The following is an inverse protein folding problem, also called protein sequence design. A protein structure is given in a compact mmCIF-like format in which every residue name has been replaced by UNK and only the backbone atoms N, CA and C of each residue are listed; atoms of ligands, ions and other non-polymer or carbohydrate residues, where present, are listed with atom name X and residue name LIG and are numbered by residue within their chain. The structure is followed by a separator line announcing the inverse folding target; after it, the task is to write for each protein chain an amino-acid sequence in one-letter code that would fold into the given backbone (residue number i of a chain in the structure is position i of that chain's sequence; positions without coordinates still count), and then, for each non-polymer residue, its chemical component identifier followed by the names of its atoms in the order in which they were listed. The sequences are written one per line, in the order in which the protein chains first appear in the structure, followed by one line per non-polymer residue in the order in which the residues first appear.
data_IF_973008004375
#
_entry.id   IF_973008004375
#
_cell.length_a   1.000
_cell.length_b   1.000
_cell.length_c   1.000
_cell.angle_alpha   90.00
_cell.angle_beta   90.00
_cell.angle_gamma   90.00
#
_symmetry.space_group_name_H-M   'P 1'
#
loop_
_entity.id
_entity.type
_entity.pdbx_description
1 polymer ?
#
# COMPACT_ATOMS: atom_id res chain seq x y z
N UNK A 1 14.43 0.43 20.88
CA UNK A 1 12.87 0.24 20.97
C UNK A 1 11.82 -0.02 19.98
N UNK A 2 11.47 -0.98 19.98
CA UNK A 2 10.60 -1.55 18.89
C UNK A 2 9.88 -0.39 17.70
N UNK A 3 8.86 0.31 18.13
CA UNK A 3 8.13 1.34 17.77
C UNK A 3 9.16 2.15 16.93
N UNK A 4 10.44 2.66 17.54
CA UNK A 4 11.51 3.54 16.55
C UNK A 4 11.88 1.83 15.44
N UNK A 5 12.25 0.89 15.67
CA UNK A 5 12.93 0.44 14.54
C UNK A 5 11.22 0.24 13.33
N UNK A 6 10.11 -0.05 14.10
CA UNK A 6 9.28 0.47 12.90
C UNK A 6 8.81 1.43 12.15
N UNK A 7 8.67 2.53 12.61
CA UNK A 7 9.06 3.79 11.84
C UNK A 7 10.44 4.13 10.90
N UNK A 8 11.80 3.49 11.68
CA UNK A 8 12.88 3.77 10.63
C UNK A 8 12.83 2.83 9.45
N UNK A 9 12.16 1.21 9.65
CA UNK A 9 11.12 0.77 8.54
C UNK A 9 10.80 1.44 7.09
N UNK A 10 9.65 2.05 8.11
CA UNK A 10 8.42 2.31 7.37
C UNK A 10 9.34 3.70 6.35
N UNK A 11 10.19 4.42 7.03
CA UNK A 11 11.06 5.39 6.24
C UNK A 11 11.94 4.91 5.25
N UNK A 12 12.37 3.46 5.65
CA UNK A 12 13.52 2.87 4.64
C UNK A 12 12.40 2.62 3.45
N UNK A 13 11.48 1.84 3.82
CA UNK A 13 10.23 1.87 2.28
C UNK A 13 9.88 2.50 1.66
N UNK A 14 10.14 3.79 1.91
CA UNK A 14 9.75 5.27 1.78
C UNK A 14 10.90 5.59 0.43
N UNK A 15 11.92 5.10 0.75
CA UNK A 15 13.35 5.18 -0.21
C UNK A 15 13.29 4.12 -1.37
N UNK A 16 12.47 2.95 -0.76
CA UNK A 16 13.02 1.83 -1.56
C UNK A 16 12.26 1.81 -3.06
N UNK A 17 12.75 1.77 -3.99
CA UNK A 17 12.72 1.65 -5.62
C UNK A 17 11.09 2.81 -5.95
N UNK A 18 10.93 2.96 -7.03
CA UNK A 18 10.09 3.84 -7.33
C UNK A 18 8.19 3.70 -7.06
N UNK A 19 8.27 3.39 -5.74
CA UNK A 19 6.58 2.88 -5.84
C UNK A 19 6.03 4.54 -5.16
N UNK A 20 4.71 4.51 -6.11
CA UNK A 20 4.32 5.85 -6.10
C UNK A 20 3.34 5.76 -4.68
N UNK A 21 2.82 7.12 -4.70
CA UNK A 21 1.89 7.03 -3.52
C UNK A 21 -0.09 6.24 -3.24
N UNK A 22 -0.09 6.26 -4.96
CA UNK A 22 -0.99 5.22 -5.31
C UNK A 22 -0.72 3.86 -5.13
N UNK A 23 0.35 3.34 -5.79
CA UNK A 23 0.25 1.95 -5.77
C UNK A 23 0.73 1.66 -3.88
N UNK A 24 1.09 2.45 -3.22
CA UNK A 24 0.86 2.27 -2.01
C UNK A 24 -0.35 2.18 -1.43
N UNK A 25 -1.35 2.79 -1.62
CA UNK A 25 -2.53 3.19 -1.24
C UNK A 25 -3.26 1.82 -2.03
N UNK A 26 -3.49 1.28 -2.86
CA UNK A 26 -3.84 0.01 -3.63
C UNK A 26 -3.62 -1.39 -2.75
N UNK A 27 -2.00 -1.22 -2.50
CA UNK A 27 -1.47 -2.76 -1.86
C UNK A 27 -1.92 -2.30 -0.97
N UNK A 28 -2.20 -1.21 0.38
CA UNK A 28 -2.56 -1.19 1.68
C UNK A 28 -4.57 -1.28 1.81
N UNK A 29 -4.88 -1.09 0.72
CA UNK A 29 -6.35 -1.20 0.65
C UNK A 29 -6.92 -2.52 0.54
N UNK A 30 -5.86 -3.17 -0.39
CA UNK A 30 -6.14 -4.70 -0.60
C UNK A 30 -5.41 -5.77 0.55
N UNK A 31 -4.60 -5.63 1.16
CA UNK A 31 -4.20 -6.30 1.77
C UNK A 31 -4.82 -6.13 3.67
N UNK A 32 -5.09 -4.73 3.97
CA UNK A 32 -6.29 -4.72 5.06
C UNK A 32 -7.58 -5.26 5.10
N UNK A 33 -8.24 -4.93 3.22
CA UNK A 33 -9.38 -5.47 3.37
C UNK A 33 -9.33 -7.03 3.17
N UNK A 34 -8.60 -7.95 2.79
CA UNK A 34 -8.38 -9.34 3.27
C UNK A 34 -8.05 -9.62 4.61
N UNK A 35 -7.26 -8.99 5.55
CA UNK A 35 -6.98 -8.94 6.51
C UNK A 35 -7.94 -8.31 7.98
N UNK A 36 -9.08 -7.66 7.43
CA UNK A 36 -10.17 -6.89 8.00
C UNK A 36 -9.94 -6.26 9.42
N UNK A 37 -8.73 -5.13 9.00
CA UNK A 37 -7.95 -4.15 9.59
C UNK A 37 -8.98 -2.96 9.62
N UNK A 38 -9.87 -2.62 9.98
CA UNK A 38 -11.12 -1.33 10.09
C UNK A 38 -10.29 -0.08 10.25
N UNK A 39 -9.23 0.51 11.21
CA UNK A 39 -8.56 0.91 11.29
C UNK A 39 -7.66 1.54 9.79
N UNK A 40 -6.93 0.62 9.51
CA UNK A 40 -5.71 0.26 8.76
C UNK A 40 -6.99 0.92 7.03
N UNK A 41 -8.08 0.23 6.54
CA UNK A 41 -9.20 0.16 5.89
C UNK A 41 -9.45 1.97 5.72
N UNK A 42 -10.15 2.50 7.16
CA UNK A 42 -10.27 4.02 7.15
C UNK A 42 -9.01 5.03 6.62
N UNK A 43 -7.44 4.77 7.34
CA UNK A 43 -6.88 5.42 7.18
C UNK A 43 -6.16 5.52 5.45
N UNK A 44 -6.40 4.67 4.65
CA UNK A 44 -5.76 4.09 3.48
C UNK A 44 -6.96 4.87 2.52
N UNK A 45 -8.57 4.46 2.89
CA UNK A 45 -9.26 5.55 1.62
C UNK A 45 -8.83 6.38 1.79
N UNK A 46 -8.69 7.55 2.95
CA UNK A 46 -8.73 9.09 3.55
C UNK A 46 -7.26 9.16 2.27
N UNK A 47 -5.85 8.10 2.65
CA UNK A 47 -4.80 8.47 1.41
C UNK A 47 -5.63 8.00 0.19
N UNK A 48 -5.64 7.18 -0.24
CA UNK A 48 -6.59 6.41 -1.65
C UNK A 48 -6.73 7.79 -2.29
N UNK A 49 -8.06 7.96 -2.16
CA UNK A 49 -8.57 9.58 -2.25
C UNK A 49 -7.96 10.87 -2.43
N UNK A 50 -6.76 10.85 -1.73
CA UNK A 50 -5.72 12.36 -2.10
C UNK A 50 -4.80 11.48 -3.02
N UNK A 51 -4.36 10.41 -3.83
CA UNK A 51 -3.60 10.05 -4.42
C UNK A 51 -4.64 9.77 -5.54
N UNK A 52 -5.87 10.21 -5.91
CA UNK A 52 -6.81 9.89 -7.35
C UNK A 52 -7.16 8.88 -7.34
N UNK A 53 -7.10 7.79 -6.60
CA UNK A 53 -8.28 6.73 -6.32
C UNK A 53 -9.83 7.40 -6.35
N UNK A 54 -10.79 7.01 -7.24
CA UNK A 54 -12.26 7.18 -6.70
C UNK A 54 -12.89 6.51 -6.05
N UNK A 55 -13.68 6.85 -5.08
CA UNK A 55 -14.49 6.22 -4.03
C UNK A 55 -15.08 4.84 -4.44
N UNK A 56 -15.37 4.98 -5.69
CA UNK A 56 -16.06 3.12 -6.21
C UNK A 56 -14.99 2.65 -6.43
N UNK A 57 -13.49 3.08 -6.47
CA UNK A 57 -12.20 2.06 -6.77
C UNK A 57 -12.27 1.62 -5.64
N UNK A 58 -12.20 2.16 -4.66
CA UNK A 58 -11.73 1.96 -3.06
C UNK A 58 -12.95 0.91 -2.75
N UNK A 59 -13.89 0.91 -2.51
CA UNK A 59 -15.46 0.37 -2.23
C UNK A 59 -14.92 -1.26 -3.17
N UNK A 60 -14.60 -1.07 -4.18
CA UNK A 60 -14.29 -2.33 -5.28
C UNK A 60 -12.84 -3.31 -4.64
N UNK A 61 -12.26 -2.26 -4.31
CA UNK A 61 -11.05 -3.03 -3.81
C UNK A 61 -11.46 -3.61 -1.97
N UNK A 62 -12.11 -3.03 -1.37
CA UNK A 62 -12.52 -3.18 0.31
C UNK A 62 -13.54 -4.58 -0.38
N UNK A 63 -13.98 -4.96 -1.50
CA UNK A 63 -15.00 -5.83 -1.56
C UNK A 63 -13.87 -7.20 -1.94
N UNK A 64 -12.74 -6.89 -1.82
CA UNK A 64 -11.62 -7.75 -2.62
C UNK A 64 -11.61 -8.01 -4.22
N UNK A 65 -12.27 -7.42 -4.62
CA UNK A 65 -11.59 -7.22 -6.15
C UNK A 65 -10.97 -6.00 -6.60
N UNK A 66 -10.79 -6.11 -8.15
CA UNK A 66 -9.99 -5.38 -8.70
C UNK A 66 -11.12 -4.59 -9.44
N UNK A 67 -10.82 -3.26 -9.49
CA UNK A 67 -12.14 -2.24 -10.40
C UNK A 67 -11.34 -2.05 -11.84
N UNK A 68 -12.79 -2.04 -12.10
CA UNK A 68 -12.40 -2.00 -14.05
C UNK A 68 -11.81 -1.23 -14.54
N UNK A 69 -11.67 0.29 -13.81
CA UNK A 69 -10.28 1.51 -14.76
C UNK A 69 -9.14 0.80 -14.36
N UNK A 70 -8.53 0.08 -13.79
CA UNK A 70 -7.45 0.19 -13.38
C UNK A 70 -6.66 -0.31 -14.67
N UNK A 71 -5.36 0.35 -14.78
CA UNK A 71 -4.24 0.10 -15.84
C UNK A 71 -3.55 -0.92 -15.61
N UNK A 72 -2.91 -1.38 -16.15
CA UNK A 72 -2.15 -2.86 -16.33
C UNK A 72 -0.98 -2.71 -15.05
N UNK A 73 -0.72 -1.75 -15.02
CA UNK A 73 0.26 -1.51 -13.68
C UNK A 73 -0.71 -1.27 -12.15
N UNK A 74 -1.79 -0.54 -12.09
CA UNK A 74 -2.30 -0.57 -10.88
C UNK A 74 -2.95 -1.98 -10.56
N UNK A 75 -3.63 -2.97 -11.85
CA UNK A 75 -3.28 -4.10 -11.66
C UNK A 75 -2.44 -4.96 -11.48
N UNK A 76 -1.47 -5.18 -11.76
CA UNK A 76 -0.07 -5.73 -11.42
C UNK A 76 0.10 -5.61 -9.77
N UNK A 77 0.20 -4.47 -9.25
CA UNK A 77 -0.23 -3.85 -7.60
C UNK A 77 -1.03 -4.86 -7.28
N UNK A 78 -1.98 -4.55 -7.78
CA UNK A 78 -3.73 -5.22 -6.74
C UNK A 78 -2.94 -6.84 -6.73
N UNK A 79 -2.96 -7.85 -7.66
CA UNK A 79 -2.27 -8.78 -8.07
C UNK A 79 -1.36 -9.17 -6.89
N UNK A 80 -0.44 -8.79 -6.86
CA UNK A 80 0.66 -8.86 -6.09
C UNK A 80 0.63 -8.93 -4.59
N UNK A 81 -0.31 -7.47 -4.27
CA UNK A 81 -0.40 -7.65 -3.01
C UNK A 81 -1.83 -8.62 -2.40
N UNK A 82 -3.04 -8.86 -3.32
CA UNK A 82 -3.41 -9.82 -2.89
C UNK A 82 -3.10 -10.98 -2.83
N UNK A 83 -2.02 -11.79 -3.58
CA UNK A 83 -1.26 -13.26 -3.42
C UNK A 83 -0.52 -13.08 -2.19
N UNK A 84 0.51 -12.26 -2.32
CA UNK A 84 1.12 -12.15 -0.58
C UNK A 84 0.17 -11.58 0.22
N UNK A 85 -0.85 -11.18 0.61
CA UNK A 85 -1.83 -10.72 1.27
C UNK A 85 -2.40 -12.49 2.37
N UNK A 86 -2.41 -13.65 0.89
CA UNK A 86 -3.24 -14.87 0.82
C UNK A 86 -2.09 -15.32 1.75
N UNK A 87 -0.85 -15.35 1.83
CA UNK A 87 0.34 -15.62 2.56
C UNK A 87 0.23 -17.73 2.29
N UNK A 88 -0.34 -18.08 1.20
CA UNK A 88 -0.27 -19.26 0.64
C UNK A 88 0.76 -20.25 0.00
N UNK A 89 1.68 -19.16 -0.45
CA UNK A 89 3.11 -19.73 -1.00
C UNK A 89 3.91 -18.69 -1.70
N UNK A 90 4.79 -18.85 -2.08
CA UNK A 90 5.57 -18.03 -3.20
C UNK A 90 4.29 -17.50 -4.68
N UNK A 91 4.51 -15.83 -5.15
CA UNK A 91 3.89 -15.63 -6.15
C UNK A 91 3.63 -16.54 -7.24
N UNK A 92 2.78 -16.89 -7.46
CA UNK A 92 2.21 -17.43 -8.81
C UNK A 92 2.83 -17.12 -9.95
N UNK A 93 3.72 -18.23 -10.67
CA UNK A 93 4.73 -17.67 -12.02
C UNK A 93 4.24 -16.33 -12.70
N UNK A 94 2.75 -16.77 -13.04
CA UNK A 94 2.00 -15.85 -13.99
C UNK A 94 1.83 -14.53 -13.19
N UNK A 95 1.79 -14.19 -12.15
CA UNK A 95 2.13 -12.98 -11.15
C UNK A 95 2.91 -12.06 -11.04
N UNK A 96 3.83 -12.82 -10.84
CA UNK A 96 5.76 -12.77 -11.14
C UNK A 96 5.48 -12.56 -12.63
N UNK A 97 5.82 -13.34 -13.75
CA UNK A 97 6.35 -12.60 -14.70
C UNK A 97 5.62 -11.55 -15.21
N UNK A 98 4.36 -11.39 -15.09
CA UNK A 98 3.52 -10.00 -15.68
C UNK A 98 3.92 -8.81 -14.69
N UNK A 99 3.93 -9.58 -13.20
CA UNK A 99 4.67 -7.61 -12.79
C UNK A 99 5.98 -7.83 -12.67
N UNK A 100 6.79 -8.38 -13.04
CA UNK A 100 7.94 -7.89 -13.42
C UNK A 100 8.26 -7.08 -15.28
N UNK A 101 7.88 -7.70 -15.63
CA UNK A 101 7.12 -7.07 -17.21
C UNK A 101 6.64 -5.64 -17.07
N UNK A 102 5.60 -5.55 -16.29
CA UNK A 102 4.99 -4.28 -16.30
C UNK A 102 5.45 -2.78 -15.64
N UNK A 103 5.82 -3.38 -14.18
CA UNK A 103 6.45 -2.45 -13.24
C UNK A 103 7.42 -2.59 -13.05
N UNK A 104 8.61 -3.37 -14.18
CA UNK A 104 10.09 -3.54 -13.65
C UNK A 104 10.32 -4.17 -12.40
N UNK A 105 11.88 -4.62 -12.24
CA UNK A 105 12.40 -4.97 -11.03
C UNK A 105 12.61 -4.44 -9.61
N UNK A 106 12.78 -3.23 -10.03
CA UNK A 106 13.09 -1.85 -8.78
C UNK A 106 11.55 -2.04 -7.69
N UNK A 107 10.66 -1.96 -8.58
CA UNK A 107 9.17 -1.32 -8.16
C UNK A 107 8.55 -2.65 -7.87
N UNK A 108 8.81 -3.80 -8.74
CA UNK A 108 8.33 -5.37 -7.75
C UNK A 108 8.87 -5.55 -6.69
N UNK A 109 10.50 -5.42 -6.34
CA UNK A 109 11.28 -5.71 -4.98
C UNK A 109 10.01 -4.50 -4.05
N UNK A 110 10.26 -3.08 -4.66
CA UNK A 110 9.58 -2.22 -3.64
C UNK A 110 8.29 -2.95 -2.66
N UNK A 111 7.44 -3.27 -3.71
CA UNK A 111 5.89 -3.85 -3.95
C UNK A 111 5.96 -4.99 -3.21
N UNK A 112 7.02 -5.82 -2.80
CA UNK A 112 7.46 -7.14 -2.00
C UNK A 112 7.37 -6.60 -0.82
N UNK A 113 8.45 -5.90 -0.21
CA UNK A 113 8.56 -5.35 0.53
C UNK A 113 7.84 -4.26 1.45
N UNK A 114 7.04 -3.91 0.69
CA UNK A 114 6.20 -2.90 1.55
C UNK A 114 4.91 -3.72 1.62
N UNK A 115 4.32 -4.82 0.83
CA UNK A 115 3.19 -5.95 1.50
C UNK A 115 3.57 -6.17 2.86
N UNK A 116 4.96 -6.77 2.71
CA UNK A 116 5.50 -7.72 4.06
C UNK A 116 5.24 -7.08 5.60
N UNK A 117 5.62 -5.50 5.00
CA UNK A 117 5.64 -4.61 5.92
C UNK A 117 3.88 -4.19 6.21
N UNK A 118 3.19 -4.09 5.65
CA UNK A 118 1.37 -4.00 5.71
C UNK A 118 1.24 -4.78 6.38
N UNK A 119 1.52 -6.49 6.17
CA UNK A 119 1.06 -7.51 6.53
C UNK A 119 1.18 -7.68 8.49
N UNK A 120 2.76 -6.88 8.54
CA UNK A 120 3.03 -7.15 10.05
C UNK A 120 2.21 -5.98 10.57
N UNK A 121 2.29 -5.19 9.89
CA UNK A 121 1.43 -4.00 10.46
C UNK A 121 -0.21 -4.44 11.13
N UNK A 122 -0.67 -4.91 10.15
CA UNK A 122 -2.42 -5.69 10.02
C UNK A 122 -2.38 -6.88 11.20
N UNK A 123 -1.10 -7.47 11.40
CA UNK A 123 -1.19 -8.17 12.68
C UNK A 123 -1.10 -7.39 14.21
N UNK A 124 -0.81 -6.64 13.94
CA UNK A 124 -0.19 -5.78 15.34
C UNK A 124 -1.68 -4.77 15.50
N UNK A 125 -2.18 -4.67 14.44
CA UNK A 125 -3.40 -3.34 14.20
C UNK A 125 -4.67 -4.64 15.10
N UNK A 126 -4.87 -5.50 14.34
CA UNK A 126 -6.12 -6.88 15.10
C UNK A 126 -5.62 -7.29 16.53
N UNK A 127 -3.90 -7.20 17.01
CA UNK A 127 -3.94 -7.86 18.03
C UNK A 127 -4.06 -7.01 19.42
N UNK A 128 -3.91 -5.94 19.05
CA UNK A 128 -4.25 -5.05 19.93
C UNK A 128 -5.66 -4.48 19.96
N UNK A 129 -6.41 -4.96 18.70
CA UNK A 129 -7.76 -4.49 18.07
C UNK A 129 -7.68 -2.71 18.44
N UNK A 130 -7.04 -2.06 17.61
CA UNK A 130 -6.85 -1.02 16.81
C UNK A 130 -8.52 -0.44 16.59
N UNK A 131 -8.60 0.50 17.18
CA UNK A 131 -9.92 1.37 17.11
C UNK A 131 -10.25 2.27 15.92
N UNK A 132 -11.43 2.65 15.46
CA UNK A 132 -11.64 3.67 14.92
C UNK A 132 -11.37 4.85 15.50
N UNK A 133 -11.13 6.14 14.65
CA UNK A 133 -10.80 7.04 15.78
C UNK A 133 -12.51 7.48 15.75
N UNK A 134 -12.36 8.30 16.87
CA UNK A 134 -14.06 8.88 17.56
C UNK A 134 -14.44 10.13 16.79
N UNK A 135 -15.69 10.06 16.54
CA UNK A 135 -16.40 11.62 16.24
C UNK A 135 -16.14 12.71 16.68
N UNK A 136 -15.13 13.53 16.49
CA UNK A 136 -14.31 14.55 16.40
C UNK A 136 -12.90 14.29 16.68
N UNK A 137 -12.30 13.73 16.60
CA UNK A 137 -10.86 13.07 17.11
C UNK A 137 -10.23 13.61 15.13
N UNK A 138 -9.17 14.62 15.57
CA UNK A 138 -7.92 14.93 14.78
C UNK A 138 -7.11 13.57 13.56
N UNK A 139 -7.37 13.30 12.89
CA UNK A 139 -6.85 12.67 12.62
C UNK A 139 -5.52 12.59 11.39
N UNK A 140 -4.12 13.10 11.68
CA UNK A 140 -3.55 13.46 10.74
C UNK A 140 -3.18 12.53 9.79
N UNK A 141 -3.34 12.75 8.81
CA UNK A 141 -3.18 11.68 7.64
C UNK A 141 -2.27 12.16 6.75
N UNK A 142 -0.76 12.13 6.66
CA UNK A 142 0.29 12.84 6.18
C UNK A 142 1.31 11.37 5.67
N UNK A 143 1.31 11.16 4.62
CA UNK A 143 2.46 10.15 3.77
C UNK A 143 3.28 11.83 3.58
N UNK A 144 4.28 11.70 3.75
CA UNK A 144 5.30 12.39 3.58
C UNK A 144 5.98 12.28 2.02
N UNK A 145 5.38 13.65 1.12
CA UNK A 145 5.78 13.42 0.14
C UNK A 145 7.09 13.55 -0.22
N UNK A 146 8.24 13.13 -0.69
CA UNK A 146 9.28 13.48 -0.86
C UNK A 146 9.60 14.49 -1.64
N UNK A 147 10.55 15.79 -1.55
CA UNK A 147 10.02 16.61 -2.55
C UNK A 147 10.75 16.08 -3.80
N UNK A 148 10.44 16.43 -4.81
CA UNK A 148 10.69 16.32 -6.07
C UNK A 148 12.30 17.12 -5.83
N UNK A 149 13.48 16.87 -5.97
CA UNK A 149 14.71 17.16 -6.29
C UNK A 149 14.21 18.37 -7.66
N UNK A 150 14.52 19.74 -6.68
CA UNK A 150 14.17 20.54 -7.60
C UNK A 150 15.75 20.72 -8.09
N UNK A 151 15.74 19.78 -9.34
CA UNK A 151 17.07 20.35 -10.28
C UNK A 151 17.35 21.74 -10.33
N UNK A 152 18.51 22.22 -10.01
CA UNK A 152 18.83 23.32 -9.94
C UNK A 152 19.15 23.22 -11.25
N UNK A 153 19.21 24.22 -11.81
CA UNK A 153 19.60 24.71 -13.24
C UNK A 153 20.14 25.88 -12.98
N UNK A 154 21.30 25.97 -12.76
CA UNK A 154 22.55 27.15 -12.96
C UNK A 154 22.07 27.87 -14.19
N UNK A 155 22.24 29.66 -14.01
CA UNK A 155 23.04 30.19 -14.69
C UNK A 155 23.63 31.10 -13.60
#
# INVERSE_FOLDING_TARGET
MLGRAYLDLSLALEKLGPLSARSKSISALTIFARERVPYGLYAERLLGLSEGLSEKDIEVLFAGQLPYGFNDADGAVYFVSRELGHCVGPLSQQTWDWALATLGKDTLVALIHYAAFLRYTATFMRGFEVQLPAEGDRVEVYRQRTPSQQFAIGW
#
